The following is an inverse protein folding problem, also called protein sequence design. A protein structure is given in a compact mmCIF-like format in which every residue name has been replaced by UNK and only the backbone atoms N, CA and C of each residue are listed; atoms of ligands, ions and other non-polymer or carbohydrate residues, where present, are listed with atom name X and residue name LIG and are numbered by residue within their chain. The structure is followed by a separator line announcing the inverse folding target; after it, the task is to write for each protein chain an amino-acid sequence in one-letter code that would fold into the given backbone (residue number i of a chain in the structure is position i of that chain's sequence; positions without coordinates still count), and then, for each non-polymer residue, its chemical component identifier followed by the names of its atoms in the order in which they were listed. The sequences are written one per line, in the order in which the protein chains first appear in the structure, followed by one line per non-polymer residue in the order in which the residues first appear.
data_IF_656369509606
#
_entry.id   IF_656369509606
#
_cell.length_a   1.000
_cell.length_b   1.000
_cell.length_c   1.000
_cell.angle_alpha   90.00
_cell.angle_beta   90.00
_cell.angle_gamma   90.00
#
_symmetry.space_group_name_H-M   'P 1'
#
loop_
_entity.id
_entity.type
_entity.pdbx_description
1 polymer ?
#
# COMPACT_ATOMS: atom_id res chain seq x y z
N UNK A 1 -32.42 -0.01 -2.62
CA UNK A 1 -31.09 0.43 -2.44
C UNK A 1 -30.31 -0.60 -2.64
N UNK A 2 -29.38 -0.74 -2.98
CA UNK A 2 -27.68 -1.36 -3.24
C UNK A 2 -26.89 -0.65 -2.59
N UNK A 3 -26.11 -1.62 -1.72
CA UNK A 3 -25.61 -1.49 -0.89
C UNK A 3 -24.37 -2.56 -1.56
N UNK A 4 -22.79 -1.67 -1.24
CA UNK A 4 -21.74 -2.17 -1.51
C UNK A 4 -20.62 -2.54 -0.58
N UNK A 5 -20.14 -3.79 -0.52
CA UNK A 5 -19.25 -3.83 0.98
C UNK A 5 -18.00 -3.39 -0.16
N UNK A 6 -17.01 -2.94 0.66
CA UNK A 6 -15.37 -2.52 0.30
C UNK A 6 -14.32 -3.06 1.36
N UNK A 7 -13.68 -4.20 0.77
CA UNK A 7 -12.91 -4.98 1.62
C UNK A 7 -11.74 -4.14 1.48
N UNK A 8 -10.45 -4.34 2.46
CA UNK A 8 -9.16 -2.97 2.12
C UNK A 8 -8.26 -4.42 2.91
N UNK A 9 -7.52 -4.61 2.10
CA UNK A 9 -6.37 -6.11 2.40
C UNK A 9 -5.01 -5.26 2.04
N UNK A 10 -4.05 -5.57 3.30
CA UNK A 10 -2.77 -5.04 3.19
C UNK A 10 -1.79 -6.01 2.22
N UNK A 11 -1.26 -5.78 1.39
CA UNK A 11 -0.28 -6.47 0.63
C UNK A 11 0.65 -7.17 1.95
N UNK A 12 1.53 -8.62 0.97
CA UNK A 12 2.28 -9.29 1.69
C UNK A 12 4.01 -8.76 2.13
N UNK A 13 3.90 -9.49 2.98
CA UNK A 13 5.62 -8.80 3.25
C UNK A 13 6.39 -8.73 2.68
N UNK A 14 7.75 -7.79 2.54
CA UNK A 14 9.01 -7.12 1.41
C UNK A 14 9.87 -7.31 2.48
N UNK A 15 10.69 -7.78 1.92
CA UNK A 15 12.46 -7.84 2.65
C UNK A 15 12.31 -6.73 3.83
N UNK A 16 12.53 -5.31 3.20
CA UNK A 16 12.26 -4.35 3.79
C UNK A 16 11.58 -3.80 4.71
N UNK A 17 10.18 -4.93 4.75
CA UNK A 17 9.11 -4.61 5.91
C UNK A 17 9.77 -5.35 6.81
N UNK A 18 10.04 -6.39 6.86
CA UNK A 18 10.74 -7.32 7.71
C UNK A 18 12.06 -7.28 8.62
N UNK A 19 12.89 -6.08 7.79
CA UNK A 19 13.56 -5.07 8.58
C UNK A 19 13.46 -3.65 8.86
N UNK A 20 11.96 -3.43 8.84
CA UNK A 20 11.61 -2.31 9.60
C UNK A 20 11.72 -0.93 8.62
N UNK A 21 12.20 -1.41 7.42
CA UNK A 21 12.47 0.05 6.33
C UNK A 21 11.06 0.48 5.96
N UNK A 22 11.42 2.04 5.52
CA UNK A 22 10.09 2.39 5.71
C UNK A 22 10.04 2.69 3.56
N UNK A 23 9.03 1.83 2.80
CA UNK A 23 8.75 1.40 1.89
C UNK A 23 7.33 2.19 1.11
N UNK A 24 7.88 3.16 0.25
CA UNK A 24 5.98 3.62 -0.35
C UNK A 24 6.55 3.55 -2.19
N UNK A 25 7.60 4.36 -2.60
CA UNK A 25 7.25 4.26 -4.32
C UNK A 25 8.20 2.95 -4.78
N UNK A 26 9.80 2.93 -3.66
CA UNK A 26 10.02 1.29 -4.19
C UNK A 26 9.47 0.42 -4.16
N UNK A 27 9.65 -0.16 -5.48
CA UNK A 27 8.84 -1.28 -6.51
C UNK A 27 9.56 -2.39 -6.24
N UNK A 28 9.67 -3.17 -4.79
CA UNK A 28 9.98 -4.33 -4.35
C UNK A 28 9.25 -5.11 -4.30
N UNK A 29 9.64 -6.90 -4.61
CA UNK A 29 8.55 -7.73 -4.80
C UNK A 29 8.42 -8.32 -3.19
N UNK A 30 7.35 -9.04 -2.84
CA UNK A 30 6.88 -9.47 -1.63
C UNK A 30 8.71 -10.60 -1.55
N UNK A 31 8.81 -10.76 0.02
CA UNK A 31 9.93 -11.50 0.22
C UNK A 31 9.42 -13.19 0.32
N UNK A 32 10.18 -14.62 0.19
CA UNK A 32 9.75 -15.39 0.27
C UNK A 32 9.04 -16.08 1.29
N UNK A 33 9.21 -14.99 2.20
CA UNK A 33 8.18 -15.61 4.14
C UNK A 33 7.18 -15.20 3.31
N UNK A 34 6.80 -13.70 3.02
CA UNK A 34 5.92 -12.65 2.80
C UNK A 34 4.85 -13.53 1.67
N UNK A 35 5.32 -14.37 0.70
CA UNK A 35 4.37 -15.33 -0.16
C UNK A 35 3.93 -16.44 1.03
N UNK A 36 4.96 -17.41 1.54
CA UNK A 36 4.48 -18.30 2.06
C UNK A 36 3.53 -17.90 3.10
N UNK A 37 3.37 -16.92 3.72
CA UNK A 37 2.63 -16.63 4.44
C UNK A 37 1.09 -15.71 3.98
N UNK A 38 1.13 -15.64 2.80
CA UNK A 38 0.24 -15.32 2.12
C UNK A 38 -0.71 -16.73 1.96
N UNK A 39 0.11 -17.54 1.33
CA UNK A 39 -0.65 -18.86 0.83
C UNK A 39 -1.18 -19.72 2.35
N UNK A 40 -0.54 -19.59 3.47
CA UNK A 40 -0.85 -19.82 4.39
C UNK A 40 -2.20 -19.31 5.15
N UNK A 41 -1.97 -17.66 4.87
CA UNK A 41 -3.13 -16.99 5.04
C UNK A 41 -4.78 -17.42 4.53
N UNK A 42 -4.31 -17.86 3.04
CA UNK A 42 -5.61 -18.05 1.93
C UNK A 42 -5.91 -19.73 2.46
N UNK A 43 -4.86 -20.36 2.53
CA UNK A 43 -5.70 -21.96 2.70
C UNK A 43 -6.55 -22.13 4.19
N UNK A 44 -5.65 -20.76 5.02
CA UNK A 44 -6.41 -21.45 6.66
C UNK A 44 -7.33 -20.19 7.12
N UNK A 45 -7.34 -18.92 6.17
CA UNK A 45 -9.07 -18.03 6.67
C UNK A 45 -9.59 -17.98 5.13
N UNK A 46 -11.07 -17.15 5.34
CA UNK A 46 -11.92 -16.98 3.93
C UNK A 46 -11.66 -15.77 4.14
N UNK A 47 -11.38 -15.42 2.29
CA UNK A 47 -11.47 -13.82 1.81
C UNK A 47 -12.56 -14.10 1.39
N UNK A 48 -12.99 -12.83 1.15
CA UNK A 48 -13.64 -12.84 0.23
C UNK A 48 -14.09 -12.62 -1.24
N UNK A 49 -14.83 -13.57 -2.03
CA UNK A 49 -14.83 -13.50 -3.15
C UNK A 49 -15.21 -11.96 -4.19
N UNK A 50 -14.46 -11.04 -4.66
CA UNK A 50 -15.66 -10.18 -4.55
C UNK A 50 -15.51 -10.11 -6.74
N UNK A 51 -16.34 -9.61 -6.78
CA UNK A 51 -16.27 -9.51 -8.55
C UNK A 51 -16.01 -8.44 -9.41
N UNK A 52 -14.80 -7.47 -8.50
CA UNK A 52 -14.02 -6.33 -9.07
C UNK A 52 -13.17 -6.75 -7.89
N UNK A 53 -11.75 -6.81 -8.37
CA UNK A 53 -10.51 -6.32 -7.31
C UNK A 53 -9.95 -5.10 -8.10
N UNK A 54 -9.33 -4.29 -6.95
CA UNK A 54 -8.60 -3.16 -7.80
C UNK A 54 -6.99 -3.27 -7.11
N UNK A 55 -6.16 -2.68 -7.89
CA UNK A 55 -4.64 -3.05 -6.73
C UNK A 55 -3.57 -1.43 -7.24
N UNK A 56 -2.80 -1.35 -6.22
CA UNK A 56 -1.62 -0.78 -6.98
C UNK A 56 -0.87 -1.37 -8.10
N UNK A 57 -0.12 -0.29 -8.58
CA UNK A 57 0.93 -1.35 -9.75
C UNK A 57 2.03 -1.22 -8.94
N UNK A 58 2.09 -1.35 -7.95
CA UNK A 58 3.36 -1.97 -7.23
C UNK A 58 3.95 -3.38 -6.95
N UNK A 59 4.60 -4.38 -7.47
CA UNK A 59 4.91 -5.63 -6.96
C UNK A 59 4.49 -6.43 -6.09
N UNK A 60 4.82 -5.80 -4.93
CA UNK A 60 4.08 -6.28 -3.66
C UNK A 60 2.49 -6.74 -3.70
N UNK A 61 1.95 -5.78 -4.75
CA UNK A 61 0.19 -5.61 -4.51
C UNK A 61 -0.16 -6.14 -5.65
N UNK A 62 0.36 -6.08 -6.43
CA UNK A 62 0.23 -7.67 -7.99
C UNK A 62 0.64 -8.79 -7.33
N UNK A 63 1.27 -9.11 -7.37
CA UNK A 63 2.11 -10.37 -6.17
C UNK A 63 0.81 -11.05 -5.47
N UNK A 64 0.33 -9.94 -4.59
CA UNK A 64 -0.49 -10.30 -3.36
C UNK A 64 -1.81 -10.49 -3.87
N UNK A 65 -2.51 -10.26 -5.08
CA UNK A 65 -3.44 -10.49 -5.80
C UNK A 65 -3.30 -11.87 -6.65
N UNK A 66 -2.44 -11.68 -6.79
CA UNK A 66 -1.62 -13.04 -7.84
C UNK A 66 -2.03 -14.28 -6.51
N UNK A 67 -1.22 -14.28 -5.68
CA UNK A 67 -1.78 -15.07 -4.67
C UNK A 67 -2.80 -15.73 -4.15
N UNK A 68 -3.42 -14.13 -3.25
CA UNK A 68 -5.11 -14.14 -2.83
C UNK A 68 -6.28 -14.37 -3.89
N UNK A 69 -6.20 -13.81 -4.83
CA UNK A 69 -7.22 -14.00 -5.89
C UNK A 69 -6.69 -14.17 -7.57
N UNK A 70 -6.41 -15.46 -7.69
CA UNK A 70 -5.56 -16.03 -8.54
C UNK A 70 -6.37 -15.83 -10.29
N UNK A 71 -7.85 -16.33 -9.96
CA UNK A 71 -8.41 -16.21 -11.28
C UNK A 71 -9.52 -14.51 -11.39
N UNK A 72 -8.73 -13.96 -10.63
CA UNK A 72 -9.65 -12.37 -10.71
C UNK A 72 -7.99 -11.67 -11.89
N UNK A 73 -9.01 -10.24 -12.59
CA UNK A 73 -8.24 -9.75 -13.45
C UNK A 73 -8.62 -8.25 -12.95
N UNK A 74 -7.38 -8.06 -12.14
CA UNK A 74 -7.54 -6.60 -11.26
C UNK A 74 -7.53 -5.61 -12.30
N UNK A 75 -8.15 -5.03 -11.97
CA UNK A 75 -8.37 -3.01 -12.32
C UNK A 75 -7.05 -2.28 -11.45
N UNK A 76 -5.76 -1.89 -12.36
CA UNK A 76 -4.62 -1.38 -11.71
C UNK A 76 -4.85 -0.43 -11.10
N UNK A 77 -4.81 0.88 -10.63
CA UNK A 77 -4.73 2.08 -10.27
C UNK A 77 -3.37 2.57 -9.51
N UNK A 78 -2.79 3.63 -10.48
CA UNK A 78 -1.65 4.18 -10.01
C UNK A 78 -1.91 5.14 -9.03
N UNK A 79 -3.27 5.83 -9.02
CA UNK A 79 -3.40 6.85 -7.77
C UNK A 79 -3.60 5.71 -5.79
N UNK A 80 -3.68 4.44 -6.44
CA UNK A 80 -3.55 3.50 -4.90
C UNK A 80 -2.32 3.28 -4.58
N UNK A 81 -1.19 3.92 -5.18
CA UNK A 81 0.19 3.81 -4.94
C UNK A 81 0.54 4.31 -3.68
N UNK A 82 1.28 3.45 -2.71
CA UNK A 82 1.80 3.97 -1.32
C UNK A 82 2.36 5.24 -1.23
N UNK A 83 2.71 6.00 -0.12
CA UNK A 83 2.96 7.29 0.02
C UNK A 83 4.12 7.43 -0.16
N UNK A 84 4.82 8.20 -0.86
CA UNK A 84 5.92 8.48 -1.44
C UNK A 84 6.75 8.76 -0.35
N UNK A 85 7.51 8.81 0.38
CA UNK A 85 8.62 8.16 1.51
C UNK A 85 9.87 9.36 0.83
N UNK A 86 10.00 9.96 -0.42
CA UNK A 86 11.21 10.42 -0.59
C UNK A 86 12.27 9.84 -0.49
N UNK A 87 13.43 10.66 0.27
CA UNK A 87 14.18 10.36 0.65
C UNK A 87 14.31 9.46 2.32
N UNK A 88 13.37 9.29 2.47
CA UNK A 88 13.38 7.88 3.89
C UNK A 88 12.87 7.10 3.35
N UNK A 89 13.04 6.79 1.88
CA UNK A 89 12.45 5.02 1.88
C UNK A 89 14.28 4.60 1.82
N UNK A 90 13.73 3.21 1.94
CA UNK A 90 14.84 1.92 2.18
C UNK A 90 15.34 2.12 3.29
N UNK A 91 15.07 3.31 4.77
CA UNK A 91 15.74 3.75 5.73
C UNK A 91 15.18 3.18 7.02
N UNK A 92 14.97 2.54 8.11
CA UNK A 92 14.65 2.53 9.43
C UNK A 92 14.73 3.71 9.73
N UNK A 93 13.51 3.71 10.67
CA UNK A 93 12.96 4.93 11.78
C UNK A 93 14.43 5.54 12.24
N UNK A 94 15.19 4.26 12.73
CA UNK A 94 16.23 4.28 14.08
C UNK A 94 17.69 5.06 13.19
N UNK A 95 17.94 4.59 11.62
CA UNK A 95 18.86 5.36 10.97
C UNK A 95 18.27 6.94 10.88
N UNK A 96 17.18 7.20 10.58
CA UNK A 96 16.99 8.14 10.53
C UNK A 96 16.48 9.62 12.31
N UNK A 97 16.77 9.01 12.83
CA UNK A 97 16.63 9.86 13.93
C UNK A 97 18.05 11.13 14.66
N UNK A 98 18.88 10.52 13.29
CA UNK A 98 19.87 11.72 13.69
C UNK A 98 19.63 13.14 12.35
N UNK A 99 18.63 12.57 11.76
CA UNK A 99 18.21 13.72 10.83
C UNK A 99 16.64 15.11 11.22
N UNK A 100 16.78 16.07 11.56
CA UNK A 100 15.81 17.02 11.76
C UNK A 100 14.74 17.01 11.17
N UNK A 101 14.80 16.72 9.77
CA UNK A 101 13.52 16.58 8.66
C UNK A 101 12.61 15.43 9.07
N UNK A 102 13.25 14.34 9.82
CA UNK A 102 12.71 13.43 10.54
C UNK A 102 11.95 13.68 11.53
N UNK A 103 12.35 14.27 12.44
CA UNK A 103 11.56 14.47 13.42
C UNK A 103 10.50 15.29 13.12
N UNK A 104 10.70 16.28 12.46
CA UNK A 104 9.65 17.47 11.88
C UNK A 104 8.58 16.66 11.28
N UNK A 105 8.89 16.07 10.19
CA UNK A 105 7.99 15.04 9.46
C UNK A 105 6.99 14.09 11.09
N UNK A 106 7.79 13.52 11.65
CA UNK A 106 7.15 12.87 12.99
C UNK A 106 5.95 13.88 13.53
N UNK A 107 6.05 15.03 13.62
CA UNK A 107 5.29 16.13 14.02
C UNK A 107 3.71 15.64 13.55
N UNK A 108 4.19 15.58 12.50
CA UNK A 108 2.61 15.63 11.35
C UNK A 108 2.41 17.04 10.82
N UNK A 109 0.94 16.85 10.51
CA UNK A 109 0.54 18.28 9.85
C UNK A 109 0.27 17.95 8.79
N UNK A 110 -0.98 18.35 7.50
CA UNK A 110 -1.10 18.66 6.15
C UNK A 110 -0.15 18.85 5.59
N UNK A 111 0.45 19.53 5.98
CA UNK A 111 1.68 20.19 4.80
C UNK A 111 3.03 19.12 5.06
N UNK A 112 3.06 18.50 6.30
CA UNK A 112 4.40 17.64 6.34
C UNK A 112 4.85 16.45 5.43
N UNK A 113 6.04 16.81 4.88
CA UNK A 113 6.48 15.66 3.99
C UNK A 113 7.56 14.89 4.40
N UNK A 114 8.12 14.06 3.50
CA UNK A 114 9.80 14.08 3.89
C UNK A 114 10.13 14.61 2.45
N UNK A 115 11.35 14.93 2.82
CA UNK A 115 12.49 15.43 1.78
C UNK A 115 12.04 14.56 0.56
N UNK A 116 11.82 15.21 -0.73
CA UNK A 116 11.27 14.69 -2.21
C UNK A 116 10.56 13.73 -2.22
N UNK A 117 9.10 13.58 -1.50
CA UNK A 117 8.65 13.00 -0.65
C UNK A 117 6.98 14.03 -1.18
N UNK A 118 6.06 12.75 -0.83
CA UNK A 118 4.54 13.65 -1.04
C UNK A 118 4.36 14.21 0.65
N UNK A 119 3.83 15.16 0.65
CA UNK A 119 2.69 15.75 2.14
C UNK A 119 2.01 14.98 2.68
N UNK A 120 1.25 15.17 3.72
CA UNK A 120 -0.10 13.77 4.05
C UNK A 120 -1.64 14.28 3.34
N UNK A 121 -1.66 15.73 2.84
CA UNK A 121 -2.81 16.66 2.54
C UNK A 121 -2.78 15.76 0.84
N UNK A 122 -1.13 16.08 0.19
CA UNK A 122 -1.73 15.22 -1.37
C UNK A 122 -1.90 13.88 -1.36
N UNK A 123 -1.09 13.16 0.05
CA UNK A 123 -1.85 11.58 -0.12
C UNK A 123 -2.92 11.54 0.06
N UNK A 124 -2.80 11.91 1.16
CA UNK A 124 -4.80 12.41 1.48
C UNK A 124 -5.78 12.33 0.26
N UNK A 125 -5.71 13.74 -0.56
CA UNK A 125 -6.25 13.85 -1.64
C UNK A 125 -6.13 12.66 -2.85
N UNK A 126 -5.33 12.20 -3.23
CA UNK A 126 -5.24 11.04 -3.93
C UNK A 126 -5.33 10.02 -3.81
N UNK A 127 -5.75 9.46 -2.68
CA UNK A 127 -6.49 8.04 -1.74
C UNK A 127 -8.00 8.65 -2.40
N UNK A 128 -8.50 9.76 -1.66
CA UNK A 128 -10.24 9.89 -1.89
C UNK A 128 -9.85 10.04 -3.71
N UNK A 129 -9.38 10.71 -4.07
CA UNK A 129 -10.09 10.79 -5.88
C UNK A 129 -9.87 8.90 -6.26
N UNK A 130 -8.94 8.34 -5.77
CA UNK A 130 -9.07 6.80 -6.03
C UNK A 130 -10.36 6.06 -5.18
N UNK A 131 -10.63 6.76 -4.56
CA UNK A 131 -12.03 5.78 -3.40
C UNK A 131 -13.32 6.62 -4.31
N UNK A 132 -13.35 8.11 -4.80
CA UNK A 132 -14.69 8.46 -5.41
C UNK A 132 -14.34 8.08 -6.57
N UNK A 133 -13.64 7.57 -7.10
CA UNK A 133 -13.67 7.11 -8.72
C UNK A 133 -13.88 5.54 -8.72
N UNK A 134 -13.78 4.76 -7.66
CA UNK A 134 -14.28 3.45 -7.17
C UNK A 134 -15.60 3.00 -7.00
N UNK A 135 -16.20 4.53 -6.45
CA UNK A 135 -17.64 4.16 -6.01
C UNK A 135 -18.68 4.76 -7.40
N UNK A 136 -18.13 5.95 -7.89
CA UNK A 136 -18.69 6.68 -9.13
C UNK A 136 -18.66 5.06 -10.15
N UNK A 137 -17.76 4.57 -10.52
CA UNK A 137 -18.10 3.11 -10.93
C UNK A 137 -18.81 2.24 -10.57
N UNK A 138 -19.23 2.24 -9.85
CA UNK A 138 -19.59 1.20 -9.23
C UNK A 138 -21.40 1.74 -8.98
N UNK A 139 -21.88 2.72 -9.38
CA UNK A 139 -22.86 3.96 -9.26
C UNK A 139 -23.92 3.24 -10.64
#
# INVERSE_FOLDING_TARGET
MKTYTLHFIRHGMTTANEEGRYVGHQDLSLSLQGEDELRYLKDNCVYPDPPVVFTSPLKRCTETCEILFPDAQPVVMRELIEYNFGEFEGHTAEELQQYDEFAEWLRGGMDAAPPHGESNAEFGERIRGALESIVEGLL
#
